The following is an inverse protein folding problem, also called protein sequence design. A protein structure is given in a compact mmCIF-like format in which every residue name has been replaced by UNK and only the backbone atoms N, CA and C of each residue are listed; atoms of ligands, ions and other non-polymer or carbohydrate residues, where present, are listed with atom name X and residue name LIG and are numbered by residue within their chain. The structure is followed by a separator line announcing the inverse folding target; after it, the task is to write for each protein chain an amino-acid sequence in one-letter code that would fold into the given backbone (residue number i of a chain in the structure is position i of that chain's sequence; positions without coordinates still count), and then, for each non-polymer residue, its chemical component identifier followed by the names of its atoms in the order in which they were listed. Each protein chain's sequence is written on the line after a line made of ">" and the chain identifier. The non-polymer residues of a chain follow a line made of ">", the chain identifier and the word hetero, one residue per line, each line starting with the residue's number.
data_IF_382614973258
#
_entry.id   IF_382614973258
#
_cell.length_a   1.000
_cell.length_b   1.000
_cell.length_c   1.000
_cell.angle_alpha   90.00
_cell.angle_beta   90.00
_cell.angle_gamma   90.00
#
_symmetry.space_group_name_H-M   'P 1'
#
loop_
_entity.id
_entity.type
_entity.pdbx_description
1 polymer ?
#
# COMPACT_ATOMS: atom_id res chain seq x y z
N UNK A 1 4.34 -0.66 22.17
CA UNK A 1 5.69 -0.08 21.50
C UNK A 1 5.89 -1.46 20.57
N UNK A 2 5.39 -2.77 21.03
CA UNK A 2 5.54 -3.90 19.89
C UNK A 2 4.65 -3.38 18.79
N UNK A 3 3.52 -3.35 19.46
CA UNK A 3 2.22 -2.87 18.34
C UNK A 3 2.65 -1.90 17.39
N UNK A 4 3.55 -0.69 17.70
CA UNK A 4 3.80 0.53 17.22
C UNK A 4 4.66 -0.06 15.68
N UNK A 5 5.63 -0.93 16.17
CA UNK A 5 6.42 -1.06 15.51
C UNK A 5 5.86 -2.40 14.07
N UNK A 6 4.74 -2.97 14.74
CA UNK A 6 3.80 -4.09 13.59
C UNK A 6 3.02 -2.84 12.60
N UNK A 7 2.23 -1.97 13.36
CA UNK A 7 1.52 -0.95 12.06
C UNK A 7 2.55 -0.41 11.32
N UNK A 8 3.96 -0.36 12.09
CA UNK A 8 4.81 0.63 10.79
C UNK A 8 5.14 0.24 9.97
N UNK A 9 5.19 -1.01 9.93
CA UNK A 9 5.81 -2.25 8.61
C UNK A 9 4.33 -2.36 8.23
N UNK A 10 3.36 -2.52 8.21
CA UNK A 10 2.45 -3.08 7.30
C UNK A 10 1.05 -1.50 7.68
N UNK A 11 0.75 -1.11 5.79
CA UNK A 11 -0.45 -0.53 5.94
C UNK A 11 -1.69 -1.16 5.53
N UNK A 12 -3.00 -0.43 6.76
CA UNK A 12 -4.42 -0.88 6.39
C UNK A 12 -4.94 0.29 5.01
N UNK A 13 -6.14 -0.84 4.55
CA UNK A 13 -6.80 -0.27 3.51
C UNK A 13 -6.75 1.13 3.44
N UNK A 14 -7.48 1.71 5.04
CA UNK A 14 -7.41 2.99 5.14
C UNK A 14 -6.31 4.08 4.84
N UNK A 15 -5.66 3.28 5.61
CA UNK A 15 -4.39 4.48 5.78
C UNK A 15 -3.53 4.68 4.22
N UNK A 16 -4.02 3.10 3.17
CA UNK A 16 -3.58 3.40 1.64
C UNK A 16 -4.47 4.24 1.43
N UNK A 17 -5.62 4.05 1.27
CA UNK A 17 -6.87 5.11 0.85
C UNK A 17 -6.39 6.41 1.08
N UNK A 18 -5.76 6.70 2.03
CA UNK A 18 -5.47 8.37 2.72
C UNK A 18 -4.83 8.68 1.67
N UNK A 19 -3.32 7.89 1.92
CA UNK A 19 -2.28 8.27 1.05
C UNK A 19 -1.94 7.88 -0.52
N UNK A 20 -2.81 7.20 -1.23
CA UNK A 20 -2.81 7.22 -2.64
C UNK A 20 -4.25 7.35 -3.00
N UNK A 21 -3.95 8.21 -4.08
CA UNK A 21 -5.43 8.82 -4.23
C UNK A 21 -6.16 7.97 -5.68
N UNK A 22 -6.51 6.92 -5.38
CA UNK A 22 -7.30 5.81 -6.26
C UNK A 22 -7.70 4.99 -5.67
N UNK A 23 -9.07 4.83 -6.72
CA UNK A 23 -10.01 3.60 -6.13
C UNK A 23 -9.30 2.42 -5.69
N UNK A 24 -10.41 1.78 -4.99
CA UNK A 24 -9.49 0.73 -4.74
C UNK A 24 -9.60 -0.32 -5.98
N UNK A 25 -10.81 -0.59 -6.74
CA UNK A 25 -10.63 -1.25 -7.92
C UNK A 25 -9.82 -0.60 -8.82
N UNK A 26 -9.50 0.68 -8.56
CA UNK A 26 -7.84 0.81 -9.78
C UNK A 26 -6.74 0.33 -9.25
N UNK A 27 -6.44 0.08 -8.20
CA UNK A 27 -5.59 0.02 -7.41
C UNK A 27 -5.03 -1.56 -7.24
N UNK A 28 -6.42 -2.13 -7.43
CA UNK A 28 -6.46 -3.89 -7.98
C UNK A 28 -5.85 -4.11 -9.36
N UNK A 29 -6.15 -3.38 -10.12
CA UNK A 29 -5.85 -3.26 -11.41
C UNK A 29 -4.34 -3.41 -11.54
N UNK A 30 -3.91 -2.23 -11.00
CA UNK A 30 -2.28 -2.28 -10.98
C UNK A 30 -1.89 -2.97 -10.62
N UNK A 31 -2.42 -3.63 -9.42
CA UNK A 31 -1.53 -5.32 -8.83
C UNK A 31 -1.54 -6.10 -9.74
N UNK A 32 -2.55 -6.53 -10.52
CA UNK A 32 -2.89 -7.20 -11.45
C UNK A 32 -1.73 -6.98 -12.59
N UNK A 33 -1.42 -5.87 -12.81
CA UNK A 33 -0.65 -5.43 -14.01
C UNK A 33 1.12 -5.30 -13.50
N UNK A 34 1.33 -5.50 -12.34
CA UNK A 34 2.71 -5.67 -11.61
C UNK A 34 3.08 -3.94 -11.66
N UNK A 35 1.97 -2.99 -11.26
CA UNK A 35 2.54 -1.61 -11.34
C UNK A 35 1.83 -1.00 -10.16
N UNK A 36 1.68 -1.90 -9.09
CA UNK A 36 1.58 -1.50 -7.69
C UNK A 36 1.91 -2.20 -6.65
N UNK A 37 2.41 -2.11 -5.81
CA UNK A 37 2.54 -3.38 -4.46
C UNK A 37 1.73 -4.04 -4.21
N UNK A 38 1.55 -5.59 -4.16
CA UNK A 38 0.70 -6.38 -3.82
C UNK A 38 0.53 -6.52 -2.59
N UNK A 39 -0.85 -6.45 -2.32
CA UNK A 39 -1.68 -6.60 -1.01
C UNK A 39 -1.81 -7.60 -0.52
N UNK A 40 -1.10 -8.07 0.96
CA UNK A 40 -1.17 -9.43 1.38
C UNK A 40 -2.10 -9.76 2.80
N UNK A 41 -2.26 -10.77 2.62
CA UNK A 41 -4.04 -11.14 3.55
C UNK A 41 -2.94 -11.28 5.16
N UNK A 42 -3.96 -10.78 5.60
CA UNK A 42 -3.07 -10.93 7.52
C UNK A 42 -4.30 -11.53 8.32
N UNK A 43 -5.54 -11.76 7.38
CA UNK A 43 -6.75 -12.07 8.56
C UNK A 43 -7.39 -12.86 7.11
N UNK A 44 -8.63 -13.76 8.17
CA UNK A 44 -9.94 -13.81 7.32
C UNK A 44 -10.09 -13.17 5.98
N UNK A 45 -10.29 -11.96 6.20
CA UNK A 45 -11.06 -10.83 5.73
C UNK A 45 -10.32 -9.40 5.41
N UNK A 46 -9.13 -9.82 5.66
CA UNK A 46 -8.27 -8.28 6.45
C UNK A 46 -7.02 -8.71 5.21
N UNK A 47 -6.88 -7.34 4.69
CA UNK A 47 -5.55 -6.95 3.82
C UNK A 47 -4.74 -5.96 4.31
N UNK A 48 -2.91 -6.18 3.89
CA UNK A 48 -2.58 -4.85 4.30
C UNK A 48 -1.18 -4.97 3.46
N UNK A 49 -0.47 -3.92 3.26
CA UNK A 49 0.10 -3.82 2.02
C UNK A 49 1.85 -3.24 3.32
N UNK A 50 2.95 -3.55 2.62
CA UNK A 50 4.16 -3.51 2.98
C UNK A 50 4.33 -1.72 3.28
N UNK A 51 4.49 -1.20 4.29
CA UNK A 51 4.53 0.20 4.02
C UNK A 51 6.15 0.59 3.16
N UNK A 52 6.99 -0.18 3.20
CA UNK A 52 8.50 -0.09 3.15
C UNK A 52 7.89 -0.12 1.12
N UNK A 53 6.99 -0.64 0.82
CA UNK A 53 6.80 -1.05 -0.86
C UNK A 53 5.65 0.13 -1.15
N UNK A 54 4.68 0.57 -0.59
CA UNK A 54 3.96 1.76 -0.66
C UNK A 54 4.78 2.75 -0.56
N UNK A 55 5.82 3.20 0.35
CA UNK A 55 6.87 4.38 0.42
C UNK A 55 7.35 4.39 -0.79
N UNK A 56 7.97 3.32 -1.13
CA UNK A 56 9.06 3.60 -2.51
C UNK A 56 8.03 3.60 -3.57
N UNK A 57 7.12 3.32 -3.63
CA UNK A 57 6.01 3.49 -5.09
C UNK A 57 5.60 4.79 -5.18
N UNK A 58 5.72 5.47 -4.08
CA UNK A 58 5.04 6.76 -4.15
C UNK A 58 6.46 7.61 -4.28
N UNK A 59 7.38 7.23 -3.69
CA UNK A 59 8.84 8.49 -4.32
C UNK A 59 8.97 8.12 -5.69
N UNK A 60 8.80 6.40 -6.04
CA UNK A 60 9.23 7.10 -7.22
C UNK A 60 7.80 7.62 -8.56
N UNK A 61 7.14 7.75 -7.89
CA UNK A 61 6.18 8.90 -8.34
C UNK A 61 6.32 10.01 -8.29
N UNK A 62 6.63 10.61 -7.42
CA UNK A 62 6.86 11.86 -7.33
C UNK A 62 8.29 12.36 -8.06
N UNK A 63 9.24 11.38 -8.02
CA UNK A 63 10.03 11.38 -9.14
C UNK A 63 9.93 11.57 -10.83
N UNK A 64 8.86 10.76 -10.77
CA UNK A 64 8.76 10.80 -11.87
C UNK A 64 7.84 11.96 -12.53
N UNK A 65 7.28 12.95 -11.80
CA UNK A 65 6.58 13.97 -12.13
C UNK A 65 7.41 15.04 -12.06
N UNK A 66 8.80 15.21 -11.52
CA UNK A 66 9.39 16.24 -11.25
C UNK A 66 10.08 16.45 -12.56
#
# INVERSE_FOLDING_TARGET
>A
MKQDVVQSELMLAPEVDARVPYSRAHLYRLEDQGEFPKRKRIGANRVAWVRAEIERWLAERMEDES
#
